data_IF_537681751138
#
_entry.id   IF_537681751138
#
_cell.length_a   1.000
_cell.length_b   1.000
_cell.length_c   1.000
_cell.angle_alpha   90.00
_cell.angle_beta   90.00
_cell.angle_gamma   90.00
#
_symmetry.space_group_name_H-M   'P 1'
#
loop_
_entity.id
_entity.type
_entity.pdbx_description
1 polymer ?
#
# COMPACT_ATOMS: atom_id res chain seq x y z
N UNK A 1 -7.30 27.14 18.41
CA UNK A 1 -6.40 26.17 17.82
C UNK A 1 -5.87 25.38 18.05
N UNK A 2 -5.17 25.61 19.16
CA UNK A 2 -4.22 23.94 19.72
C UNK A 2 -5.25 22.78 19.46
N UNK A 3 -6.42 22.58 19.65
CA UNK A 3 -7.13 21.41 19.60
C UNK A 3 -6.96 21.21 18.18
N UNK A 4 -7.17 21.70 17.26
CA UNK A 4 -6.95 21.62 15.91
C UNK A 4 -5.62 20.78 15.26
N UNK A 5 -4.48 21.23 15.78
CA UNK A 5 -3.38 21.08 16.02
C UNK A 5 -2.38 19.48 16.49
N UNK A 6 -3.56 19.32 17.48
CA UNK A 6 -3.87 18.09 18.35
C UNK A 6 -4.36 16.97 17.06
N UNK A 7 -5.50 16.85 16.50
CA UNK A 7 -6.58 16.14 15.61
C UNK A 7 -5.84 16.23 14.01
N UNK A 8 -5.28 17.63 13.68
CA UNK A 8 -4.51 17.18 12.63
C UNK A 8 -2.76 16.23 12.38
N UNK A 9 -2.00 16.15 13.52
CA UNK A 9 -0.85 15.51 14.04
C UNK A 9 -1.57 13.75 14.20
N UNK A 10 -2.79 13.75 14.86
CA UNK A 10 -3.36 12.60 14.97
C UNK A 10 -3.64 12.05 13.59
N UNK A 11 -4.31 12.87 12.53
CA UNK A 11 -4.51 12.54 11.29
C UNK A 11 -3.28 12.52 10.24
N UNK A 12 -2.42 12.84 10.53
CA UNK A 12 -0.71 12.95 9.85
C UNK A 12 -0.45 10.78 10.34
N UNK A 13 -0.26 11.28 11.18
CA UNK A 13 -0.02 9.66 11.91
C UNK A 13 -0.86 8.11 11.59
N UNK A 14 -2.20 8.83 11.23
CA UNK A 14 -2.94 7.90 10.55
C UNK A 14 -2.67 7.54 9.49
N UNK A 15 -2.81 8.40 8.58
CA UNK A 15 -2.08 8.66 6.89
C UNK A 15 -1.08 8.13 7.08
N UNK A 16 0.55 7.88 7.83
CA UNK A 16 1.67 7.25 7.51
C UNK A 16 1.53 6.08 7.52
N UNK A 17 0.44 5.72 8.66
CA UNK A 17 0.09 3.89 9.38
C UNK A 17 -1.35 3.34 8.24
N UNK A 18 -1.65 4.57 6.75
CA UNK A 18 -2.24 3.39 5.73
C UNK A 18 -1.26 2.33 5.17
N UNK A 19 -1.56 1.08 4.88
CA UNK A 19 -1.35 -0.15 3.81
C UNK A 19 -0.63 0.40 3.16
N UNK A 20 0.78 0.27 1.99
CA UNK A 20 1.26 0.53 0.71
C UNK A 20 1.30 -0.60 -0.52
N UNK A 21 0.94 -0.10 -1.34
CA UNK A 21 1.27 -1.57 -2.67
C UNK A 21 2.33 -2.01 -2.40
N UNK A 22 2.71 -3.59 -2.33
CA UNK A 22 3.89 -4.09 -2.55
C UNK A 22 4.43 -3.53 -3.21
N UNK A 23 6.15 -2.81 -3.47
CA UNK A 23 6.36 -2.32 -4.98
C UNK A 23 7.23 -3.89 -5.64
N UNK A 24 7.67 -5.17 -5.16
CA UNK A 24 7.89 -5.77 -5.76
C UNK A 24 7.37 -6.62 -6.77
N UNK A 25 5.97 -6.22 -7.23
CA UNK A 25 4.83 -6.39 -7.86
C UNK A 25 4.28 -5.20 -8.51
N UNK A 26 3.70 -5.90 -10.35
CA UNK A 26 2.54 -5.23 -11.07
C UNK A 26 1.52 -4.58 -10.33
N UNK A 27 1.28 -3.89 -10.22
CA UNK A 27 -0.57 -3.69 -9.50
C UNK A 27 -1.04 -2.77 -10.64
N UNK A 28 -2.28 -3.33 -10.96
CA UNK A 28 -2.96 -2.68 -11.98
C UNK A 28 -4.78 -2.52 -11.03
N UNK A 29 -5.80 -1.40 -11.20
CA UNK A 29 -6.65 -1.05 -10.86
C UNK A 29 -7.51 -1.40 -11.19
N UNK A 30 -8.48 -2.54 -10.47
CA UNK A 30 -9.83 -3.20 -11.25
C UNK A 30 -11.06 -2.65 -10.53
N UNK A 31 -11.56 -1.85 -11.94
CA UNK A 31 -12.49 -1.00 -11.27
C UNK A 31 -14.25 -1.24 -11.03
N UNK A 32 -13.85 -2.98 -11.32
CA UNK A 32 -15.03 -3.82 -11.02
C UNK A 32 -15.09 -4.39 -9.50
N UNK A 33 -13.99 -4.24 -8.69
CA UNK A 33 -13.86 -4.83 -7.06
C UNK A 33 -13.45 -3.37 -6.50
N UNK A 34 -13.00 -2.59 -7.16
CA UNK A 34 -12.41 -1.38 -6.08
C UNK A 34 -11.35 -1.76 -5.57
N UNK A 35 -10.47 -2.72 -6.01
CA UNK A 35 -9.32 -3.36 -5.79
C UNK A 35 -7.88 -3.09 -6.89
N UNK A 36 -6.81 -3.28 -6.36
CA UNK A 36 -5.48 -3.57 -6.93
C UNK A 36 -5.24 -5.44 -7.16
N UNK A 37 -5.31 -5.31 -8.54
CA UNK A 37 -4.60 -7.23 -8.99
C UNK A 37 -2.90 -6.63 -9.39
N UNK A 38 -2.56 -8.29 -9.40
CA UNK A 38 -1.01 -8.41 -10.37
C UNK A 38 -1.69 -8.49 -11.42
N UNK A 39 -0.33 -8.90 -12.08
CA UNK A 39 -0.76 -9.33 -13.78
C UNK A 39 -0.69 -10.95 -13.68
N UNK A 40 -1.47 -11.86 -14.45
CA UNK A 40 -1.61 -13.22 -13.74
C UNK A 40 0.10 -14.19 -13.77
N UNK A 41 0.40 -14.55 -12.83
CA UNK A 41 1.87 -15.11 -12.73
C UNK A 41 1.42 -16.87 -13.38
N UNK A 42 2.09 -17.21 -14.20
CA UNK A 42 2.03 -18.59 -14.57
C UNK A 42 3.45 -19.72 -14.54
N UNK A 43 2.92 -20.50 -14.09
CA UNK A 43 4.51 -21.24 -13.00
C UNK A 43 4.08 -22.93 -13.02
N UNK A 44 5.24 -23.53 -14.24
CA UNK A 44 4.77 -25.07 -14.56
C UNK A 44 5.13 -25.68 -13.40
N UNK A 45 4.56 -26.56 -13.04
CA UNK A 45 4.76 -27.91 -12.43
C UNK A 45 5.06 -29.16 -13.04
N UNK A 46 6.37 -29.72 -13.08
CA UNK A 46 6.88 -30.75 -13.85
C UNK A 46 6.61 -32.25 -12.77
N UNK A 47 7.05 -32.85 -13.07
CA UNK A 47 7.26 -34.37 -12.24
C UNK A 47 8.29 -35.46 -13.02
N UNK A 48 9.25 -35.50 -12.23
CA UNK A 48 10.39 -36.67 -12.87
C UNK A 48 9.58 -38.11 -13.45
N UNK A 49 9.68 -38.10 -14.47
CA UNK A 49 9.52 -39.65 -14.98
C UNK A 49 10.49 -40.16 -15.31
N UNK A 50 10.42 -41.21 -14.72
CA UNK A 50 11.54 -42.45 -14.92
C UNK A 50 11.42 -42.98 -16.45
N UNK A 51 12.32 -42.70 -17.10
CA UNK A 51 12.57 -43.27 -18.59
C UNK A 51 13.73 -45.03 -18.67
N UNK A 52 13.62 -45.67 -19.68
CA UNK A 52 14.62 -46.75 -19.65
C UNK A 52 15.49 -45.54 -21.22
N UNK A 53 16.85 -45.54 -20.82
CA UNK A 53 17.64 -45.35 -21.71
C UNK A 53 18.74 -47.01 -22.07
N UNK A 54 18.27 -47.02 -23.07
CA UNK A 54 19.45 -48.65 -23.59
C UNK A 54 20.62 -48.27 -24.36
N UNK A 55 21.47 -47.93 -23.51
CA UNK A 55 22.60 -47.13 -23.65
C UNK A 55 23.53 -48.54 -24.68
N UNK A 56 23.22 -49.54 -24.95
CA UNK A 56 23.77 -50.79 -25.54
C UNK A 56 22.79 -51.91 -25.54
N UNK A 57 22.07 -52.23 -26.99
CA UNK A 57 21.72 -53.32 -27.22
C UNK A 57 21.76 -54.37 -26.94
N UNK A 58 21.01 -55.72 -26.49
CA UNK A 58 21.32 -56.72 -26.19
C UNK A 58 21.93 -57.50 -27.41
N UNK A 59 23.22 -58.38 -27.00
CA UNK A 59 23.74 -59.25 -28.18
C UNK A 59 23.75 -60.49 -28.02
N UNK A 60 23.83 -61.62 -28.61
CA UNK A 60 23.89 -62.90 -28.19
C UNK A 60 24.73 -63.49 -27.09
N UNK A 61 25.73 -62.72 -26.10
CA UNK A 61 26.67 -63.06 -25.37
C UNK A 61 26.64 -61.91 -24.11
N UNK A 62 25.64 -60.66 -24.02
CA UNK A 62 25.91 -59.70 -23.12
C UNK A 62 24.31 -58.78 -22.89
N UNK A 63 23.36 -58.94 -22.06
CA UNK A 63 22.48 -58.39 -21.89
C UNK A 63 22.70 -56.68 -21.96
N UNK A 64 21.21 -56.28 -22.60
CA UNK A 64 21.21 -54.97 -22.71
C UNK A 64 21.66 -53.83 -21.58
N UNK A 65 22.08 -53.40 -21.47
CA UNK A 65 22.85 -51.93 -20.29
C UNK A 65 21.85 -51.01 -20.29
N UNK A 66 21.40 -51.03 -19.77
CA UNK A 66 19.30 -49.96 -19.39
C UNK A 66 20.37 -49.17 -17.96
N UNK A 67 20.17 -47.73 -18.88
CA UNK A 67 19.92 -46.94 -17.17
C UNK A 67 18.68 -46.56 -17.48
N UNK A 68 18.62 -46.19 -15.90
CA UNK A 68 17.18 -45.27 -15.67
C UNK A 68 17.76 -43.71 -15.51
N UNK A 69 17.19 -43.00 -16.27
CA UNK A 69 17.05 -41.54 -16.52
C UNK A 69 15.67 -40.90 -16.19
N UNK A 70 15.96 -39.70 -15.35
CA UNK A 70 14.51 -38.53 -15.25
C UNK A 70 14.36 -37.97 -16.25
N UNK A 71 13.36 -37.86 -16.70
CA UNK A 71 12.60 -36.94 -17.90
C UNK A 71 12.05 -35.40 -17.13
N UNK A 72 12.15 -34.53 -16.91
CA UNK A 72 11.60 -33.74 -15.95
C UNK A 72 10.16 -33.30 -17.04
N UNK A 73 8.49 -34.03 -16.94
CA UNK A 73 7.77 -33.70 -17.87
C UNK A 73 6.71 -32.72 -17.27
N UNK A 74 5.99 -31.40 -17.72
CA UNK A 74 5.29 -30.71 -17.51
C UNK A 74 3.79 -31.39 -17.44
N UNK A 75 3.52 -31.24 -15.90
CA UNK A 75 1.90 -32.24 -15.75
C UNK A 75 0.89 -30.86 -15.63
N UNK A 76 1.41 -29.83 -15.42
CA UNK A 76 0.51 -28.68 -15.08
C UNK A 76 0.80 -27.27 -14.67
N UNK A 77 -0.11 -26.18 -14.91
CA UNK A 77 0.42 -24.74 -14.98
C UNK A 77 -0.78 -24.78 -13.80
N UNK A 78 0.13 -23.76 -12.62
CA UNK A 78 -0.65 -23.03 -11.54
C UNK A 78 -0.85 -21.35 -11.80
N UNK A 79 -1.69 -20.88 -12.02
CA UNK A 79 -2.30 -19.35 -12.29
C UNK A 79 -2.51 -18.73 -10.89
N UNK A 80 -1.53 -17.49 -10.69
CA UNK A 80 -1.66 -17.09 -9.61
C UNK A 80 -1.88 -15.28 -9.86
N UNK A 81 -3.01 -14.81 -9.43
CA UNK A 81 -3.54 -13.72 -9.05
C UNK A 81 -3.44 -13.14 -7.35
N UNK A 82 -2.58 -11.96 -7.08
CA UNK A 82 -2.99 -11.15 -6.33
C UNK A 82 -3.83 -10.09 -5.85
N UNK A 83 -4.31 -9.82 -5.04
CA UNK A 83 -5.79 -8.83 -4.64
C UNK A 83 -5.24 -8.15 -3.51
N UNK A 84 -5.60 -6.63 -3.54
CA UNK A 84 -4.58 -6.01 -2.16
C UNK A 84 -6.13 -4.50 -2.59
N UNK A 85 -6.02 -4.30 -1.35
CA UNK A 85 -7.07 -3.11 -0.96
C UNK A 85 -5.91 -1.87 -0.48
N UNK A 86 -5.00 -2.32 -0.63
CA UNK A 86 -3.81 -1.12 -0.47
C UNK A 86 -3.78 0.54 -0.97
N UNK A 87 -2.89 1.49 -0.63
CA UNK A 87 -2.71 2.49 -1.25
C UNK A 87 -2.05 2.46 -2.16
N UNK A 88 -1.19 3.35 -3.67
CA UNK A 88 -0.12 3.39 -4.15
C UNK A 88 0.47 4.26 -2.99
N UNK A 89 1.65 4.06 -3.27
CA UNK A 89 2.64 5.09 -2.10
C UNK A 89 2.45 6.51 -2.55
N UNK A 90 2.55 6.77 -3.80
CA UNK A 90 2.16 8.16 -4.37
C UNK A 90 0.89 8.77 -3.08
N UNK A 91 -0.19 7.90 -3.41
CA UNK A 91 -1.01 8.38 -2.88
C UNK A 91 -1.10 9.13 -1.68
N UNK A 92 -0.85 8.21 -1.01
CA UNK A 92 -0.18 8.29 0.11
C UNK A 92 0.49 9.35 0.81
N UNK A 93 1.69 9.69 -0.05
CA UNK A 93 2.45 10.80 0.11
C UNK A 93 1.96 11.79 -0.29
N UNK A 94 0.56 12.28 -1.02
CA UNK A 94 -0.04 13.36 -1.61
C UNK A 94 -1.23 13.53 -0.40
N UNK A 95 -1.31 12.87 0.16
CA UNK A 95 -1.96 12.90 1.00
C UNK A 95 -1.71 13.40 2.58
N UNK A 96 -0.62 13.27 2.84
CA UNK A 96 0.68 13.39 4.29
C UNK A 96 1.21 14.98 3.41
N UNK A 97 1.29 15.09 2.31
CA UNK A 97 1.82 17.02 2.22
C UNK A 97 0.60 17.64 2.48
N UNK A 98 -0.87 17.20 2.10
CA UNK A 98 -1.55 18.18 2.15
C UNK A 98 -2.07 18.12 3.65
N UNK A 99 -1.60 17.43 4.39
CA UNK A 99 -1.89 17.21 6.02
C UNK A 99 -1.09 18.32 6.42
N UNK A 100 0.34 18.09 6.05
CA UNK A 100 1.33 19.04 6.34
C UNK A 100 1.06 20.71 6.10
N UNK A 101 0.70 20.74 5.17
CA UNK A 101 0.38 22.00 4.51
C UNK A 101 -1.01 22.69 5.21
N UNK A 102 -1.84 21.95 5.52
CA UNK A 102 -2.57 22.55 6.65
C UNK A 102 -2.36 22.33 7.80
N UNK A 103 -1.40 21.87 8.39
CA UNK A 103 -0.75 21.93 9.71
C UNK A 103 -0.15 23.30 9.84
N UNK A 104 0.46 23.37 8.60
CA UNK A 104 1.21 24.87 8.84
C UNK A 104 0.69 26.22 8.59
N UNK A 105 -0.26 25.76 7.89
CA UNK A 105 -1.50 27.07 8.03
C UNK A 105 -2.14 27.49 9.30
N UNK A 106 -2.43 26.03 9.55
CA UNK A 106 -3.21 26.06 11.09
C UNK A 106 -2.35 26.98 12.00
N UNK A 107 -0.86 26.26 12.43
CA UNK A 107 -0.40 27.09 13.35
C UNK A 107 -0.03 28.39 12.58
N UNK A 108 0.37 28.81 12.01
CA UNK A 108 0.19 30.36 11.33
C UNK A 108 -0.68 30.95 11.83
N UNK A 109 -2.01 30.65 11.31
CA UNK A 109 -3.37 31.61 11.84
C UNK A 109 -3.50 31.32 13.44
N UNK A 110 -2.54 30.08 14.13
CA UNK A 110 -3.10 30.59 15.92
C UNK A 110 -1.73 31.42 16.13
N UNK A 111 -0.52 32.02 15.55
CA UNK A 111 0.46 32.71 16.08
C UNK A 111 -0.26 33.92 15.66
N UNK A 112 -1.29 34.22 14.24
CA UNK A 112 -1.71 35.38 13.96
C UNK A 112 -2.81 35.69 14.81
N UNK A 113 -3.56 35.12 15.40
CA UNK A 113 -4.62 34.97 16.29
C UNK A 113 -3.71 35.44 17.83
N UNK A 114 -2.90 34.74 18.14
CA UNK A 114 -2.12 35.42 19.59
C UNK A 114 -1.67 36.52 19.06
N UNK A 115 -0.86 37.03 18.56
CA UNK A 115 -0.35 38.27 18.17
C UNK A 115 -1.77 39.26 18.14
N UNK A 116 -2.39 39.40 17.50
CA UNK A 116 -4.19 40.05 17.53
C UNK A 116 -3.86 41.06 19.11
N UNK A 117 -3.19 42.51 19.31
CA UNK A 117 -3.60 42.64 20.47
C UNK A 117 -5.46 42.80 20.70
N UNK A 118 -5.90 42.16 21.44
CA UNK A 118 -7.39 42.30 22.25
C UNK A 118 -7.12 43.90 22.62
N UNK A 119 -7.64 44.98 21.92
CA UNK A 119 -8.13 46.22 22.82
C UNK A 119 -9.09 45.69 24.16
N UNK A 120 -8.77 45.77 25.17
CA UNK A 120 -9.69 45.38 26.23
C UNK A 120 -10.56 46.98 26.18
N UNK A 121 -11.42 46.47 25.58
CA UNK A 121 -13.16 47.46 25.83
C UNK A 121 -13.51 47.22 26.64
N UNK A 122 -13.26 47.68 27.44
CA UNK A 122 -14.88 47.75 29.31
C UNK A 122 -15.81 48.45 28.30
N UNK A 123 -16.66 47.98 27.40
CA UNK A 123 -18.04 47.89 26.87
C UNK A 123 -19.36 47.85 27.59
N UNK A 124 -18.74 47.59 29.07
CA UNK A 124 -19.71 47.73 30.67
C UNK A 124 -20.14 48.80 30.34
N UNK A 125 -19.85 50.27 30.45
CA UNK A 125 -20.42 51.55 30.90
C UNK A 125 -21.23 51.89 29.55
N UNK A 126 -20.50 51.34 28.33
CA UNK A 126 -21.25 51.29 26.76
C UNK A 126 -22.92 51.17 27.18
N UNK A 127 -22.85 49.69 27.97
CA UNK A 127 -24.26 48.64 27.87
C UNK A 127 -25.19 48.78 29.05
N UNK A 128 -24.18 49.42 30.12
CA UNK A 128 -25.12 49.68 30.98
C UNK A 128 -25.87 51.60 31.10
N UNK A 129 -24.67 51.98 30.14
CA UNK A 129 -25.32 53.33 30.32
C UNK A 129 -26.94 53.07 29.18
N UNK A 130 -26.59 52.20 28.06
CA UNK A 130 -27.74 52.29 27.09
C UNK A 130 -29.07 51.28 27.86
N UNK A 131 -28.89 50.78 28.87
CA UNK A 131 -29.84 49.91 29.43
C UNK A 131 -30.35 50.46 30.40
N UNK A 132 -29.56 51.34 31.41
CA UNK A 132 -29.97 51.97 32.89
C UNK A 132 -30.03 53.24 32.70
N UNK A 133 -28.96 53.59 32.07
CA UNK A 133 -29.11 55.38 32.02
C UNK A 133 -28.38 55.88 33.01
#
# INVERSE_FOLDING_TARGET
LLFLEKQLTDLHTFVRKLPVLDASESWNLDPSTDSWRTEAVRTIRTKKVPRNHVKAEATEQHPAQVEVYYEDVAVGYWTTVKFSGALPARRVNELLDRVERLQQAVKFAREEANGTEVTDRRVGDAVFGYLFG
#
